data_IF_800828996586
#
_entry.id   IF_800828996586
#
_cell.length_a   1.000
_cell.length_b   1.000
_cell.length_c   1.000
_cell.angle_alpha   90.00
_cell.angle_beta   90.00
_cell.angle_gamma   90.00
#
_symmetry.space_group_name_H-M   'P 1'
#
loop_
_entity.id
_entity.type
_entity.pdbx_description
1 polymer ?
#
# COMPACT_ATOMS: atom_id res chain seq x y z
N UNK A 1 -14.19 121.99 11.55
CA UNK A 1 -15.41 120.89 10.91
C UNK A 1 -15.68 120.18 9.94
N UNK A 2 -14.85 121.03 8.79
CA UNK A 2 -14.88 120.64 7.48
C UNK A 2 -13.82 119.04 7.40
N UNK A 3 -12.95 119.18 7.82
CA UNK A 3 -11.42 118.27 7.93
C UNK A 3 -12.07 117.03 8.89
N UNK A 4 -12.32 117.29 10.01
CA UNK A 4 -12.78 116.17 10.82
C UNK A 4 -13.88 115.08 10.60
N UNK A 5 -14.97 116.15 9.58
CA UNK A 5 -16.10 114.88 8.94
C UNK A 5 -15.22 113.80 7.90
N UNK A 6 -14.36 114.50 7.23
CA UNK A 6 -13.44 113.76 6.23
C UNK A 6 -12.77 113.02 6.89
N UNK A 7 -11.86 112.70 8.08
CA UNK A 7 -11.10 112.04 8.56
C UNK A 7 -12.13 111.20 8.85
N UNK A 8 -13.92 111.02 9.94
CA UNK A 8 -14.33 110.31 10.01
C UNK A 8 -15.07 109.33 8.60
N UNK A 9 -15.67 110.17 7.63
CA UNK A 9 -15.71 109.50 6.41
C UNK A 9 -15.06 108.71 5.90
N UNK A 10 -13.70 108.97 5.72
CA UNK A 10 -12.30 107.79 5.31
C UNK A 10 -12.31 106.82 6.90
N UNK A 11 -11.92 106.84 8.16
CA UNK A 11 -11.55 106.04 8.99
C UNK A 11 -13.50 105.09 8.98
N UNK A 12 -14.62 105.36 8.50
CA UNK A 12 -15.86 105.00 8.28
C UNK A 12 -15.67 104.20 6.83
N UNK A 13 -15.36 104.22 5.76
CA UNK A 13 -14.72 103.67 4.49
C UNK A 13 -14.15 102.58 4.92
N UNK A 14 -12.49 102.97 5.45
CA UNK A 14 -11.78 101.59 5.59
C UNK A 14 -11.87 100.62 6.12
N UNK A 15 -13.24 100.74 7.59
CA UNK A 15 -14.00 100.22 8.46
C UNK A 15 -14.78 99.36 7.56
N UNK A 16 -15.54 99.75 6.48
CA UNK A 16 -16.73 99.25 6.34
C UNK A 16 -15.75 98.20 5.00
N UNK A 17 -14.62 98.82 4.01
CA UNK A 17 -13.96 97.86 3.12
C UNK A 17 -13.30 96.81 4.04
N UNK A 18 -12.40 96.88 4.98
CA UNK A 18 -12.03 95.67 6.01
C UNK A 18 -13.27 94.44 6.41
N UNK A 19 -14.55 94.95 6.76
CA UNK A 19 -15.74 94.44 6.89
C UNK A 19 -15.97 93.55 5.58
N UNK A 20 -16.21 94.10 4.75
CA UNK A 20 -16.12 93.41 3.25
C UNK A 20 -15.11 92.41 3.02
N UNK A 21 -13.85 93.12 3.57
CA UNK A 21 -12.54 91.68 2.90
C UNK A 21 -12.74 90.47 3.92
N UNK A 22 -13.27 90.70 5.51
CA UNK A 22 -13.75 89.86 6.26
C UNK A 22 -14.64 88.28 5.84
N UNK A 23 -15.43 88.83 5.40
CA UNK A 23 -16.53 88.57 4.91
C UNK A 23 -16.49 87.78 3.63
N UNK A 24 -15.68 88.39 3.07
CA UNK A 24 -15.19 87.31 1.16
C UNK A 24 -14.39 86.31 1.65
N UNK A 25 -13.29 86.78 2.90
CA UNK A 25 -12.36 85.32 3.58
C UNK A 25 -12.90 84.41 4.26
N UNK A 26 -13.64 84.87 4.69
CA UNK A 26 -15.34 84.01 5.20
C UNK A 26 -15.67 83.25 4.15
N UNK A 27 -16.24 83.42 3.45
CA UNK A 27 -17.16 83.14 2.27
C UNK A 27 -15.96 82.02 1.49
N UNK A 28 -14.58 82.47 1.65
CA UNK A 28 -13.69 81.41 0.37
C UNK A 28 -13.47 80.58 1.52
N UNK A 29 -13.40 80.67 2.68
CA UNK A 29 -12.73 79.46 3.58
C UNK A 29 -13.68 78.82 3.63
N UNK A 30 -15.23 79.25 3.94
CA UNK A 30 -16.28 78.34 3.77
C UNK A 30 -16.84 77.41 2.29
N UNK A 31 -16.19 78.19 1.31
CA UNK A 31 -16.21 77.06 0.13
C UNK A 31 -15.06 76.10 -0.11
N UNK A 32 -14.01 76.38 0.19
CA UNK A 32 -12.64 75.78 0.14
C UNK A 32 -13.07 74.54 1.56
N UNK A 33 -13.99 74.56 2.52
CA UNK A 33 -14.11 73.61 3.50
C UNK A 33 -15.09 72.81 2.73
N UNK A 34 -16.38 72.98 2.30
CA UNK A 34 -17.49 72.46 1.74
C UNK A 34 -16.93 71.52 0.48
N UNK A 35 -15.80 71.88 -0.21
CA UNK A 35 -15.37 71.08 -1.61
C UNK A 35 -14.56 70.52 -1.14
N UNK A 36 -13.41 70.53 0.13
CA UNK A 36 -12.88 69.75 0.73
C UNK A 36 -13.90 68.85 1.48
N UNK A 37 -14.59 68.82 1.94
CA UNK A 37 -15.63 67.79 2.54
C UNK A 37 -16.05 66.95 1.86
N UNK A 38 -16.32 67.58 0.68
CA UNK A 38 -17.20 66.72 -0.65
C UNK A 38 -15.99 65.88 -1.36
N UNK A 39 -14.55 66.35 -1.02
CA UNK A 39 -13.73 65.10 -1.81
C UNK A 39 -13.84 63.83 -0.79
N UNK A 40 -13.63 64.47 0.15
CA UNK A 40 -13.55 63.31 1.40
C UNK A 40 -14.49 62.53 1.74
N UNK A 41 -15.83 63.12 0.84
CA UNK A 41 -17.25 61.85 1.10
C UNK A 41 -16.97 60.96 -0.35
N UNK A 42 -17.07 61.34 -1.04
CA UNK A 42 -16.23 60.76 -2.55
C UNK A 42 -15.36 59.98 -2.20
N UNK A 43 -13.95 60.38 -1.62
CA UNK A 43 -13.47 59.26 -1.34
C UNK A 43 -13.61 58.26 -0.35
N UNK A 44 -14.16 58.18 0.58
CA UNK A 44 -14.85 57.62 1.79
C UNK A 44 -15.65 56.46 1.48
N UNK A 45 -16.35 57.00 0.48
CA UNK A 45 -17.72 56.20 -0.72
C UNK A 45 -17.18 54.75 -1.40
N UNK A 46 -16.02 55.74 -2.54
CA UNK A 46 -15.14 55.09 -3.35
C UNK A 46 -14.54 53.78 -2.44
N UNK A 47 -13.23 53.97 -1.38
CA UNK A 47 -13.38 53.28 -0.75
C UNK A 47 -14.28 51.92 -0.29
N UNK A 48 -15.21 52.12 0.68
CA UNK A 48 -16.39 51.70 0.71
C UNK A 48 -16.94 50.68 -0.07
N UNK A 49 -17.20 51.10 -1.33
CA UNK A 49 -17.50 50.04 -2.51
C UNK A 49 -16.42 49.36 -3.02
N UNK A 50 -15.05 49.64 -3.33
CA UNK A 50 -13.69 48.98 -2.86
C UNK A 50 -13.60 47.74 -1.93
N UNK A 51 -13.88 48.02 -0.54
CA UNK A 51 -13.89 47.24 0.01
C UNK A 51 -15.21 45.99 0.26
N UNK A 52 -16.32 46.69 -0.07
CA UNK A 52 -17.28 45.49 -0.60
C UNK A 52 -17.17 44.47 -1.09
N UNK A 53 -17.29 45.31 -2.70
CA UNK A 53 -16.44 43.88 -3.94
C UNK A 53 -15.38 42.85 -3.56
N UNK A 54 -14.39 43.83 -2.61
CA UNK A 54 -13.31 42.62 -2.05
C UNK A 54 -14.00 41.80 -0.86
N UNK A 55 -14.92 42.08 -0.36
CA UNK A 55 -15.86 41.08 0.62
C UNK A 55 -16.63 40.27 -0.15
N UNK A 56 -16.84 40.67 -1.15
CA UNK A 56 -18.11 39.75 -1.99
C UNK A 56 -17.24 38.78 -2.72
N UNK A 57 -16.26 39.05 -3.42
CA UNK A 57 -15.81 38.64 -4.18
C UNK A 57 -15.01 37.38 -2.94
N UNK A 58 -14.16 37.38 -2.41
CA UNK A 58 -14.00 36.63 -0.99
C UNK A 58 -14.77 35.51 -0.66
N UNK A 59 -16.26 36.19 -0.38
CA UNK A 59 -17.26 35.67 0.43
C UNK A 59 -17.86 34.36 -1.11
N UNK A 60 -17.88 34.65 -2.27
CA UNK A 60 -17.69 33.99 -3.04
C UNK A 60 -16.93 32.87 -3.35
N UNK A 61 -15.82 33.08 -2.95
CA UNK A 61 -14.57 32.44 -3.28
C UNK A 61 -14.66 31.18 -2.09
N UNK A 62 -14.61 31.44 -0.72
CA UNK A 62 -14.83 30.93 0.17
C UNK A 62 -16.25 29.85 -0.33
N UNK A 63 -17.47 30.62 -0.36
CA UNK A 63 -18.49 29.68 -0.92
C UNK A 63 -17.97 28.82 -2.05
N UNK A 64 -17.36 28.86 -3.13
CA UNK A 64 -17.01 27.84 -3.91
C UNK A 64 -15.86 27.28 -3.08
N UNK A 65 -14.75 26.98 -2.30
CA UNK A 65 -14.16 26.47 -1.83
C UNK A 65 -14.72 25.26 -0.81
N UNK A 66 -16.04 26.05 -0.26
CA UNK A 66 -17.01 24.98 0.89
C UNK A 66 -17.52 23.76 0.24
N UNK A 67 -18.54 24.48 -1.11
CA UNK A 67 -19.00 23.24 -2.14
C UNK A 67 -18.11 22.49 -2.32
N UNK A 68 -16.76 22.77 -3.10
CA UNK A 68 -15.51 21.70 -3.17
C UNK A 68 -15.63 20.49 -1.94
N UNK A 69 -15.41 21.51 -1.09
CA UNK A 69 -14.91 20.56 0.00
C UNK A 69 -16.09 19.53 0.22
N UNK A 70 -17.46 19.89 0.46
CA UNK A 70 -18.54 19.08 0.46
C UNK A 70 -18.36 18.02 -0.35
N UNK A 71 -18.33 18.53 -1.85
CA UNK A 71 -18.51 17.17 -2.49
C UNK A 71 -17.94 16.35 -2.93
N UNK A 72 -16.12 16.61 -2.02
CA UNK A 72 -14.87 15.69 -1.65
C UNK A 72 -15.43 14.79 -0.77
N UNK A 73 -15.76 15.43 0.36
CA UNK A 73 -16.32 14.60 1.77
C UNK A 73 -17.21 14.03 1.37
N UNK A 74 -18.29 13.73 0.37
CA UNK A 74 -19.42 13.32 0.38
C UNK A 74 -18.99 12.41 -0.99
N UNK A 75 -17.67 12.22 -1.14
CA UNK A 75 -17.31 11.06 -2.07
C UNK A 75 -16.42 10.17 -1.54
N UNK A 76 -15.85 10.85 -0.45
CA UNK A 76 -14.68 10.60 0.75
C UNK A 76 -15.48 9.38 1.67
N UNK A 77 -16.63 9.82 2.07
CA UNK A 77 -17.46 9.39 2.66
C UNK A 77 -18.40 7.73 2.44
N UNK A 78 -18.77 7.39 0.95
CA UNK A 78 -18.83 6.33 0.21
C UNK A 78 -17.97 5.72 -0.20
N UNK A 79 -16.71 6.53 -0.53
CA UNK A 79 -15.43 5.76 -0.73
C UNK A 79 -14.90 4.20 0.92
N UNK A 80 -14.90 5.62 1.92
CA UNK A 80 -15.09 4.57 3.34
C UNK A 80 -15.85 3.80 3.31
N UNK A 81 -17.18 3.92 3.05
CA UNK A 81 -18.48 3.00 3.36
C UNK A 81 -17.87 1.61 2.43
N UNK A 82 -17.57 2.17 1.24
CA UNK A 82 -17.19 0.60 0.27
C UNK A 82 -16.05 -0.45 0.71
N UNK A 83 -15.33 0.49 1.24
CA UNK A 83 -13.98 -0.26 1.84
C UNK A 83 -14.20 -1.04 3.17
N UNK A 84 -15.37 -0.20 3.67
CA UNK A 84 -15.46 -0.92 5.39
C UNK A 84 -16.24 -1.94 4.93
N UNK A 85 -17.32 -1.92 4.08
CA UNK A 85 -17.80 -3.17 3.73
C UNK A 85 -16.93 -4.25 3.44
N UNK A 86 -16.42 -4.30 2.22
CA UNK A 86 -15.69 -5.12 1.99
C UNK A 86 -14.75 -5.43 2.64
N UNK A 87 -14.16 -4.64 3.62
CA UNK A 87 -13.17 -5.42 4.98
C UNK A 87 -14.34 -6.62 5.90
N UNK A 88 -15.36 -6.06 6.04
CA UNK A 88 -16.24 -6.84 6.72
C UNK A 88 -16.49 -8.33 6.01
N UNK A 89 -16.99 -8.15 4.74
CA UNK A 89 -16.95 -9.64 3.70
C UNK A 89 -15.96 -10.44 4.39
N UNK A 90 -15.08 -9.81 3.42
CA UNK A 90 -13.57 -10.38 3.72
C UNK A 90 -12.87 -11.12 5.30
N UNK A 91 -13.30 -10.25 6.24
CA UNK A 91 -13.68 -10.84 7.89
C UNK A 91 -14.35 -11.49 8.06
N UNK A 92 -15.71 -12.05 7.31
CA UNK A 92 -16.37 -13.24 7.13
C UNK A 92 -15.94 -14.20 6.92
N UNK A 93 -15.82 -13.97 5.88
CA UNK A 93 -15.27 -15.48 4.95
C UNK A 93 -13.61 -15.66 5.34
N UNK A 94 -13.21 -15.11 6.11
CA UNK A 94 -11.77 -15.80 6.81
C UNK A 94 -12.25 -16.53 7.61
N UNK A 95 -13.28 -15.88 8.45
CA UNK A 95 -14.27 -16.35 9.72
C UNK A 95 -14.65 -18.17 9.20
N UNK A 96 -15.58 -18.12 8.32
CA UNK A 96 -15.79 -19.46 7.42
C UNK A 96 -15.13 -20.34 7.40
N UNK A 97 -13.87 -19.52 6.63
CA UNK A 97 -12.72 -20.40 6.23
C UNK A 97 -11.94 -21.33 7.19
N UNK A 98 -11.53 -20.83 7.82
CA UNK A 98 -11.11 -21.14 9.85
C UNK A 98 -12.16 -21.83 9.97
N UNK A 99 -13.66 -21.71 10.44
CA UNK A 99 -14.16 -22.79 11.07
C UNK A 99 -14.26 -24.06 9.97
N UNK A 100 -14.34 -24.05 8.69
CA UNK A 100 -14.73 -25.24 7.86
C UNK A 100 -12.95 -25.89 7.75
N UNK A 101 -12.09 -25.02 7.84
CA UNK A 101 -10.80 -25.98 8.40
C UNK A 101 -10.74 -26.06 9.49
N UNK A 102 -11.03 -25.85 10.43
CA UNK A 102 -11.13 -26.57 11.94
C UNK A 102 -12.26 -28.05 11.80
N UNK A 103 -13.50 -28.29 11.40
CA UNK A 103 -14.44 -28.77 11.01
C UNK A 103 -13.65 -29.89 10.38
N UNK A 104 -13.16 -29.77 9.51
CA UNK A 104 -12.07 -30.67 8.27
C UNK A 104 -11.23 -31.59 9.63
N UNK A 105 -10.12 -30.59 9.98
CA UNK A 105 -9.44 -30.91 10.71
C UNK A 105 -9.65 -32.14 11.81
N UNK A 106 -10.73 -31.65 12.66
CA UNK A 106 -11.24 -32.77 13.26
C UNK A 106 -11.96 -33.77 12.83
N UNK A 107 -12.41 -33.92 12.08
CA UNK A 107 -12.76 -35.24 11.09
C UNK A 107 -11.70 -35.72 10.37
N UNK A 108 -10.90 -35.17 10.41
CA UNK A 108 -9.38 -35.85 10.04
C UNK A 108 -8.81 -36.77 11.16
N UNK A 109 -8.99 -36.23 12.38
CA UNK A 109 -7.91 -36.29 13.60
C UNK A 109 -9.36 -37.91 13.96
N UNK A 110 -10.70 -37.16 14.04
CA UNK A 110 -11.18 -38.66 14.48
C UNK A 110 -11.33 -39.96 13.69
N UNK A 111 -11.14 -39.88 12.02
CA UNK A 111 -10.99 -40.73 11.19
C UNK A 111 -9.37 -41.37 11.88
N UNK A 112 -8.22 -40.48 12.10
CA UNK A 112 -7.07 -41.06 12.19
C UNK A 112 -7.30 -42.17 13.72
N UNK A 113 -7.93 -41.49 14.90
CA UNK A 113 -7.74 -42.30 15.68
C UNK A 113 -8.89 -43.39 15.61
N UNK A 114 -9.67 -43.38 15.12
CA UNK A 114 -10.51 -44.48 14.18
C UNK A 114 -9.52 -45.62 13.77
N UNK A 115 -8.98 -45.15 13.10
CA UNK A 115 -7.94 -46.75 12.12
C UNK A 115 -6.30 -46.95 13.33
N UNK A 116 -6.31 -45.86 14.29
CA UNK A 116 -5.30 -45.61 15.14
C UNK A 116 -5.43 -46.97 16.22
N UNK A 117 -6.95 -47.41 16.56
CA UNK A 117 -7.67 -48.12 17.42
C UNK A 117 -7.80 -48.96 16.64
N UNK A 118 -8.02 -49.19 15.71
CA UNK A 118 -8.45 -50.92 14.45
C UNK A 118 -6.66 -51.41 14.48
N UNK A 119 -5.51 -50.39 14.09
CA UNK A 119 -4.61 -50.95 13.92
C UNK A 119 -3.35 -51.08 15.02
N UNK A 120 -4.24 -50.85 16.17
CA UNK A 120 -3.63 -51.20 17.32
C UNK A 120 -3.03 -52.44 17.75
N UNK A 121 -2.10 -53.11 17.34
CA UNK A 121 -1.68 -54.40 17.54
C UNK A 121 -1.48 -54.48 19.24
N UNK A 122 -2.42 -55.27 20.12
CA UNK A 122 -2.59 -56.16 21.27
C UNK A 122 -1.35 -57.03 21.16
N UNK A 123 -0.40 -56.61 21.43
CA UNK A 123 0.58 -57.35 22.06
C UNK A 123 0.70 -57.58 23.01
N UNK A 124 0.44 -58.63 23.55
CA UNK A 124 0.95 -59.15 25.18
C UNK A 124 1.95 -58.63 25.73
N UNK A 125 2.54 -58.14 26.86
CA UNK A 125 3.51 -58.43 27.55
C UNK A 125 4.13 -59.20 27.80
N UNK A 126 5.34 -59.75 26.58
CA UNK A 126 5.99 -60.65 26.85
C UNK A 126 7.06 -60.15 27.57
N UNK A 127 7.26 -60.26 29.12
CA UNK A 127 8.62 -60.13 29.80
C UNK A 127 9.63 -60.77 29.53
N UNK A 128 9.70 -62.26 29.34
CA UNK A 128 10.48 -62.79 29.13
C UNK A 128 11.25 -62.51 27.66
N UNK A 129 10.04 -62.13 26.40
CA UNK A 129 10.90 -61.71 25.22
C UNK A 129 11.25 -59.96 25.29
N UNK A 130 11.10 -59.72 26.00
CA UNK A 130 11.77 -58.54 26.68
C UNK A 130 13.03 -58.37 27.83
N UNK A 131 13.03 -59.41 28.14
CA UNK A 131 14.55 -59.90 28.76
C UNK A 131 15.27 -60.60 28.43
N UNK A 132 14.68 -61.07 26.84
CA UNK A 132 15.66 -61.91 26.48
C UNK A 132 17.18 -61.35 25.37
N UNK A 133 17.94 -62.32 25.52
CA UNK A 133 19.60 -61.76 25.12
C UNK A 133 19.01 -61.79 23.59
N UNK A 134 18.89 -59.99 23.05
CA UNK A 134 18.98 -59.80 21.36
C UNK A 134 19.67 -60.52 20.46
N UNK A 135 19.47 -60.70 19.68
CA UNK A 135 20.52 -61.22 18.71
C UNK A 135 22.10 -60.46 18.71
N UNK A 136 22.24 -59.36 19.02
CA UNK A 136 23.21 -58.69 18.84
C UNK A 136 24.03 -58.99 20.65
N UNK A 137 23.34 -59.19 21.49
CA UNK A 137 23.93 -59.53 22.58
C UNK A 137 24.59 -60.90 22.29
N UNK A 138 23.97 -61.96 21.92
CA UNK A 138 24.03 -63.46 21.83
C UNK A 138 24.92 -63.40 20.67
N UNK A 139 25.24 -62.56 20.01
CA UNK A 139 26.34 -62.62 18.83
C UNK A 139 27.52 -62.32 19.14
N UNK A 140 27.47 -61.11 20.57
CA UNK A 140 28.74 -60.64 21.43
C UNK A 140 28.95 -61.71 21.94
N UNK A 141 28.66 -63.24 22.97
CA UNK A 141 28.88 -63.97 23.51
C UNK A 141 29.14 -65.21 22.24
N UNK A 142 28.79 -65.69 21.35
CA UNK A 142 29.00 -66.47 20.75
C UNK A 142 30.09 -66.06 19.22
N UNK A 143 30.70 -65.01 19.45
CA UNK A 143 31.83 -64.35 18.33
C UNK A 143 31.20 -63.97 17.46
N UNK A 144 32.54 -62.64 16.87
CA UNK A 144 32.06 -61.93 15.66
C UNK A 144 32.05 -62.52 14.39
N UNK A 145 30.99 -62.57 14.21
CA UNK A 145 30.45 -63.13 12.43
C UNK A 145 31.30 -61.90 11.40
N UNK A 146 31.40 -62.40 10.24
CA UNK A 146 32.29 -61.23 9.24
C UNK A 146 31.90 -60.39 9.34
N UNK A 147 32.01 -59.53 8.92
CA UNK A 147 31.16 -57.64 8.73
C UNK A 147 30.33 -58.00 7.61
N UNK A 148 29.27 -57.31 7.55
CA UNK A 148 28.29 -57.46 6.20
C UNK A 148 29.38 -56.40 5.07
N UNK A 149 29.58 -56.82 4.11
CA UNK A 149 29.73 -55.83 3.06
C UNK A 149 29.48 -54.13 3.29
N UNK A 150 29.96 -53.09 3.06
CA UNK A 150 29.44 -51.85 3.12
C UNK A 150 28.23 -51.55 2.15
N UNK A 151 27.16 -51.09 3.01
CA UNK A 151 25.99 -50.48 2.31
C UNK A 151 26.32 -49.78 0.82
N UNK A 152 27.26 -49.04 1.02
CA UNK A 152 27.57 -48.02 -0.04
C UNK A 152 28.36 -48.60 -0.64
N UNK A 153 28.89 -49.65 -0.96
CA UNK A 153 29.44 -50.32 -2.51
C UNK A 153 28.65 -49.96 -3.81
N UNK A 154 27.20 -49.69 -3.59
CA UNK A 154 26.56 -49.14 -5.00
C UNK A 154 26.40 -48.11 -4.32
N UNK A 155 27.37 -46.86 -4.46
CA UNK A 155 26.70 -45.15 -4.86
C UNK A 155 26.14 -45.32 -6.26
N UNK A 156 24.42 -45.32 -6.00
CA UNK A 156 23.59 -44.48 -6.87
C UNK A 156 24.00 -43.04 -7.30
N UNK A 157 25.13 -42.49 -7.90
CA UNK A 157 25.60 -41.54 -8.22
C UNK A 157 25.17 -41.73 -9.29
N UNK A 158 25.06 -40.45 -10.42
CA UNK A 158 24.60 -40.49 -11.76
C UNK A 158 25.69 -40.33 -12.62
N UNK A 159 25.94 -41.60 -13.65
CA UNK A 159 27.12 -41.52 -14.09
C UNK A 159 27.34 -40.30 -15.23
N UNK A 160 28.17 -39.41 -15.56
CA UNK A 160 28.24 -38.31 -16.81
C UNK A 160 27.44 -38.92 -17.83
N UNK A 161 27.23 -39.51 -18.59
CA UNK A 161 26.38 -40.05 -19.61
C UNK A 161 25.24 -40.11 -19.25
N UNK A 162 24.76 -40.12 -17.51
CA UNK A 162 23.38 -40.16 -17.34
C UNK A 162 22.79 -38.70 -17.02
N UNK A 163 24.22 -37.55 -16.77
CA UNK A 163 24.21 -36.17 -16.44
C UNK A 163 23.69 -35.23 -18.35
N UNK A 164 24.75 -36.04 -18.78
CA UNK A 164 24.43 -35.37 -20.37
C UNK A 164 23.13 -35.91 -21.46
N UNK A 165 22.85 -36.87 -20.86
CA UNK A 165 20.91 -37.61 -20.96
C UNK A 165 20.46 -36.21 -21.34
N UNK A 166 20.09 -35.45 -20.11
CA UNK A 166 19.47 -34.34 -19.80
C UNK A 166 19.21 -33.61 -21.21
N UNK A 167 18.05 -33.30 -22.06
CA UNK A 167 17.99 -31.98 -22.97
C UNK A 167 18.69 -31.22 -22.81
N UNK A 168 18.23 -30.60 -21.55
CA UNK A 168 17.57 -29.06 -20.74
C UNK A 168 19.26 -28.86 -20.86
N UNK A 169 20.06 -29.85 -19.93
CA UNK A 169 21.89 -29.79 -19.80
C UNK A 169 22.63 -29.64 -20.65
N UNK A 170 22.21 -30.28 -21.94
CA UNK A 170 22.65 -29.94 -23.15
C UNK A 170 22.51 -28.62 -23.86
N UNK A 171 21.41 -28.51 -23.90
CA UNK A 171 21.08 -27.18 -24.35
C UNK A 171 21.71 -25.96 -23.94
N UNK A 172 22.09 -25.94 -22.53
CA UNK A 172 22.37 -24.83 -21.33
C UNK A 172 23.97 -25.16 -21.52
N UNK A 173 24.58 -25.47 -21.87
CA UNK A 173 25.68 -25.81 -22.17
C UNK A 173 26.36 -25.19 -23.57
N UNK A 174 25.76 -25.87 -24.70
CA UNK A 174 25.97 -24.56 -25.87
C UNK A 174 25.41 -23.53 -25.58
N UNK A 175 24.72 -23.04 -24.90
CA UNK A 175 24.30 -21.44 -25.06
C UNK A 175 25.26 -20.76 -23.82
N UNK A 176 25.97 -21.83 -23.18
CA UNK A 176 27.25 -21.36 -22.76
C UNK A 176 28.33 -20.97 -23.26
N UNK A 177 28.72 -22.05 -24.09
CA UNK A 177 29.92 -22.27 -25.54
C UNK A 177 29.55 -21.09 -26.33
N UNK A 178 28.25 -20.29 -26.66
CA UNK A 178 28.03 -19.49 -27.15
C UNK A 178 28.08 -18.44 -26.54
N UNK A 179 28.75 -18.09 -25.47
CA UNK A 179 28.14 -16.78 -24.68
C UNK A 179 26.54 -16.44 -24.44
N UNK A 180 25.67 -17.46 -24.67
CA UNK A 180 24.28 -16.10 -24.78
C UNK A 180 23.55 -16.64 -23.42
N UNK A 181 24.28 -17.66 -22.00
CA UNK A 181 23.44 -18.16 -21.53
C UNK A 181 22.46 -16.54 -20.47
N UNK A 182 23.09 -15.12 -20.09
CA UNK A 182 22.13 -14.57 -19.60
C UNK A 182 21.21 -13.84 -20.74
N UNK A 183 21.54 -14.53 -21.77
CA UNK A 183 20.29 -13.40 -22.40
C UNK A 183 18.92 -13.92 -22.47
N UNK A 184 17.78 -12.93 -22.61
CA UNK A 184 16.55 -13.33 -22.75
C UNK A 184 16.60 -14.41 -23.22
N UNK A 185 16.92 -14.33 -24.33
CA UNK A 185 16.58 -15.58 -25.79
C UNK A 185 16.91 -17.22 -24.66
N UNK A 186 18.23 -16.91 -23.63
CA UNK A 186 18.75 -18.22 -23.25
C UNK A 186 17.34 -18.76 -22.15
N UNK A 187 16.85 -17.84 -21.42
CA UNK A 187 16.08 -17.92 -20.68
C UNK A 187 14.40 -18.56 -21.07
N UNK A 188 13.83 -18.12 -22.54
CA UNK A 188 12.93 -18.46 -22.81
C UNK A 188 12.77 -19.54 -23.68
N UNK A 189 14.32 -20.46 -24.07
CA UNK A 189 14.05 -21.21 -24.67
C UNK A 189 14.54 -22.67 -23.63
N UNK A 190 15.09 -22.16 -22.55
CA UNK A 190 15.08 -23.44 -21.30
C UNK A 190 13.95 -23.43 -20.89
N UNK A 191 13.22 -22.40 -20.49
CA UNK A 191 11.90 -22.69 -20.44
C UNK A 191 11.03 -23.23 -20.86
N UNK A 192 11.49 -23.78 -22.63
CA UNK A 192 10.05 -23.88 -23.47
C UNK A 192 10.24 -25.54 -23.34
N UNK A 193 11.91 -25.93 -23.14
CA UNK A 193 12.71 -27.40 -23.34
C UNK A 193 11.81 -28.38 -22.50
N UNK A 194 10.98 -28.01 -21.13
CA UNK A 194 10.47 -28.52 -20.26
C UNK A 194 11.24 -29.15 -19.26
N UNK A 195 10.75 -29.17 -18.12
CA UNK A 195 12.11 -30.32 -16.93
C UNK A 195 12.25 -31.46 -17.81
N UNK A 196 12.42 -32.13 -16.81
CA UNK A 196 12.56 -33.88 -16.52
C UNK A 196 11.17 -34.12 -16.06
N UNK A 197 10.60 -35.28 -16.38
CA UNK A 197 8.92 -35.28 -16.10
C UNK A 197 8.83 -36.02 -14.55
N UNK A 198 7.95 -35.29 -14.34
CA UNK A 198 8.13 -34.99 -12.60
C UNK A 198 8.57 -36.58 -11.67
N UNK A 199 8.95 -36.95 -10.99
CA UNK A 199 9.01 -38.57 -10.31
C UNK A 199 7.84 -39.62 -10.35
N UNK A 200 6.62 -39.21 -10.05
CA UNK A 200 5.52 -39.95 -10.25
C UNK A 200 4.97 -40.15 -11.75
N UNK A 201 5.46 -39.31 -12.77
CA UNK A 201 5.30 -39.36 -14.03
C UNK A 201 6.34 -39.92 -15.02
N UNK A 202 7.34 -40.77 -14.27
CA UNK A 202 8.31 -41.29 -14.78
C UNK A 202 7.37 -43.12 -15.21
N UNK A 203 7.89 -43.50 -16.48
CA UNK A 203 7.04 -44.60 -16.36
C UNK A 203 8.68 -45.68 -15.39
N UNK A 204 7.93 -45.93 -14.67
CA UNK A 204 8.84 -46.82 -13.77
C UNK A 204 9.15 -48.00 -14.65
N UNK A 205 10.41 -48.66 -14.91
CA UNK A 205 10.45 -50.30 -15.14
C UNK A 205 9.53 -51.04 -14.95
N UNK A 206 9.05 -51.61 -16.47
CA UNK A 206 8.17 -52.82 -16.28
C UNK A 206 9.08 -53.62 -15.43
N UNK A 207 8.82 -54.66 -14.45
CA UNK A 207 8.65 -55.79 -13.43
C UNK A 207 8.58 -56.65 -14.22
N UNK A 208 7.04 -56.66 -15.04
CA UNK A 208 6.54 -57.78 -16.20
C UNK A 208 7.59 -58.18 -16.66
N UNK A 209 9.04 -57.84 -17.45
CA UNK A 209 10.09 -58.64 -18.53
C UNK A 209 10.94 -59.76 -17.99
N UNK A 210 10.82 -60.15 -16.19
CA UNK A 210 11.49 -60.92 -16.10
C UNK A 210 10.83 -61.97 -15.57
N UNK A 211 10.00 -62.64 -16.25
CA UNK A 211 9.58 -64.09 -16.02
C UNK A 211 8.86 -64.58 -17.06
N UNK A 212 10.21 -65.25 -18.24
CA UNK A 212 10.32 -66.26 -18.44
C UNK A 212 11.63 -66.37 -19.58
N UNK A 213 12.43 -66.66 -18.92
CA UNK A 213 13.64 -67.72 -19.33
C UNK A 213 13.97 -69.06 -18.79
#
# INVERSE_FOLDING_TARGET
>A
MSEERRRVAAADQQAADARQQQEAARLREQARRSAERQRVTLFQERRREREQQLRETEAQRHAALRNWRRAEAAHNQRRVELRSGLREERLRAQQQRRQLAAEQEAQRQSRLDALRCEVRVEAERDPDRLLAETLATRARHEGPAPPPPPAHAANHSFWDSQLTSDRRLRLENRLREAGLLDSCYASEVLRAVGGPPRPHLRPEHDWSAAGDR
#
